data_IF_301092253837
#
_entry.id   IF_301092253837
#
_cell.length_a   1.000
_cell.length_b   1.000
_cell.length_c   1.000
_cell.angle_alpha   90.00
_cell.angle_beta   90.00
_cell.angle_gamma   90.00
#
_symmetry.space_group_name_H-M   'P 1'
#
loop_
_entity.id
_entity.type
_entity.pdbx_description
1 polymer ?
#
# COMPACT_ATOMS: atom_id res chain seq x y z
N UNK A 1 17.21 -68.10 -20.66
CA UNK A 1 15.51 -68.33 -20.54
C UNK A 1 15.57 -69.32 -21.42
N UNK A 2 14.99 -70.42 -21.50
CA UNK A 2 14.20 -71.71 -22.23
C UNK A 2 13.22 -70.83 -22.77
N UNK A 3 12.54 -71.82 -23.73
CA UNK A 3 11.36 -71.62 -24.96
C UNK A 3 9.77 -71.80 -24.07
N UNK A 4 10.48 -72.84 -22.62
CA UNK A 4 9.47 -72.92 -22.08
C UNK A 4 9.12 -72.01 -20.95
N UNK A 5 10.35 -71.47 -20.39
CA UNK A 5 9.83 -70.17 -19.81
C UNK A 5 9.45 -69.24 -20.10
N UNK A 6 9.43 -68.70 -21.11
CA UNK A 6 8.84 -67.97 -22.18
C UNK A 6 7.16 -68.31 -22.27
N UNK A 7 6.91 -69.21 -22.59
CA UNK A 7 5.91 -69.62 -22.93
C UNK A 7 4.63 -69.36 -21.79
N UNK A 8 5.40 -70.13 -20.18
CA UNK A 8 5.05 -69.87 -18.97
C UNK A 8 4.42 -68.40 -18.72
N UNK A 9 5.65 -67.34 -18.90
CA UNK A 9 5.51 -66.35 -18.44
C UNK A 9 4.78 -65.35 -19.61
N UNK A 10 4.27 -66.40 -20.95
CA UNK A 10 3.14 -65.26 -21.70
C UNK A 10 2.29 -66.10 -21.22
N UNK A 11 1.80 -67.27 -20.74
CA UNK A 11 0.72 -67.86 -19.97
C UNK A 11 0.13 -67.21 -18.88
N UNK A 12 1.53 -66.63 -17.91
CA UNK A 12 1.25 -65.70 -17.14
C UNK A 12 0.40 -64.71 -17.07
N UNK A 13 1.13 -63.96 -18.52
CA UNK A 13 0.86 -62.65 -18.44
C UNK A 13 -0.54 -62.43 -19.08
N UNK A 14 -0.89 -63.80 -20.40
CA UNK A 14 -2.22 -63.66 -20.47
C UNK A 14 -3.92 -63.79 -19.27
N UNK A 15 -3.01 -64.69 -18.55
CA UNK A 15 -3.91 -65.11 -17.56
C UNK A 15 -4.62 -63.96 -16.49
N UNK A 16 -3.50 -62.91 -16.90
CA UNK A 16 -3.67 -62.01 -15.54
C UNK A 16 -5.06 -60.76 -16.10
N UNK A 17 -5.23 -60.63 -17.34
CA UNK A 17 -6.42 -60.33 -18.04
C UNK A 17 -6.21 -59.33 -17.98
N UNK A 18 -4.57 -58.66 -18.04
CA UNK A 18 -4.46 -57.54 -18.53
C UNK A 18 -4.89 -57.27 -19.81
N UNK A 19 -6.25 -56.28 -19.46
CA UNK A 19 -6.80 -55.63 -20.68
C UNK A 19 -6.35 -54.48 -20.91
N UNK A 20 -5.33 -54.56 -21.76
CA UNK A 20 -4.60 -53.86 -22.89
C UNK A 20 -6.20 -53.02 -23.77
N UNK A 21 -6.94 -52.09 -23.48
CA UNK A 21 -7.43 -51.49 -23.87
C UNK A 21 -6.65 -50.36 -24.07
N UNK A 22 -5.66 -50.79 -24.95
CA UNK A 22 -5.45 -49.04 -25.55
C UNK A 22 -7.02 -48.07 -26.23
N UNK A 23 -6.51 -47.03 -24.96
CA UNK A 23 -7.13 -45.54 -25.57
C UNK A 23 -6.12 -45.25 -26.73
N UNK A 24 -7.30 -45.62 -28.04
CA UNK A 24 -6.92 -44.96 -29.37
C UNK A 24 -6.04 -43.50 -29.34
N UNK A 25 -6.28 -42.67 -28.27
CA UNK A 25 -6.07 -41.68 -28.42
C UNK A 25 -4.65 -41.55 -27.64
N UNK A 26 -3.68 -41.31 -27.75
CA UNK A 26 -1.99 -40.82 -27.07
C UNK A 26 -2.18 -39.56 -26.29
N UNK A 27 -1.34 -39.55 -24.98
CA UNK A 27 -1.61 -38.36 -24.25
C UNK A 27 -0.23 -38.32 -23.92
N UNK A 28 0.54 -36.94 -24.17
CA UNK A 28 1.83 -36.86 -23.57
C UNK A 28 2.12 -35.38 -22.35
N UNK A 29 2.38 -35.45 -20.74
CA UNK A 29 3.21 -34.29 -20.65
C UNK A 29 3.82 -33.99 -20.47
N UNK A 30 4.43 -32.37 -21.04
CA UNK A 30 5.80 -32.25 -21.23
C UNK A 30 6.42 -30.79 -19.89
N UNK A 31 7.16 -31.37 -19.01
CA UNK A 31 7.24 -30.01 -18.42
C UNK A 31 8.31 -29.37 -17.77
N UNK A 32 9.11 -28.79 -17.68
CA UNK A 32 10.45 -27.92 -16.89
C UNK A 32 10.29 -28.57 -15.63
N UNK A 33 11.46 -29.05 -15.52
CA UNK A 33 12.00 -29.76 -13.98
C UNK A 33 12.19 -31.04 -14.22
N UNK A 34 13.10 -31.78 -13.22
CA UNK A 34 13.37 -33.09 -13.11
C UNK A 34 12.45 -34.23 -13.05
N UNK A 35 10.92 -33.89 -12.46
CA UNK A 35 9.96 -34.71 -12.15
C UNK A 35 8.50 -34.16 -12.31
N UNK A 36 8.05 -33.01 -12.78
CA UNK A 36 6.93 -32.19 -13.02
C UNK A 36 6.32 -33.18 -13.99
N UNK A 37 6.34 -33.20 -15.45
CA UNK A 37 5.79 -34.17 -16.05
C UNK A 37 5.26 -35.56 -15.59
N UNK A 38 6.72 -36.31 -15.34
CA UNK A 38 6.26 -37.41 -14.60
C UNK A 38 5.28 -37.91 -13.88
N UNK A 39 5.64 -36.84 -12.50
CA UNK A 39 4.49 -36.98 -11.08
C UNK A 39 3.37 -36.62 -11.68
N UNK A 40 2.75 -35.37 -12.09
CA UNK A 40 1.50 -35.40 -13.40
C UNK A 40 1.11 -36.37 -13.83
N UNK A 41 1.79 -36.90 -14.61
CA UNK A 41 1.24 -38.07 -15.45
C UNK A 41 1.01 -39.35 -14.46
N UNK A 42 1.60 -39.64 -13.28
CA UNK A 42 1.89 -40.34 -12.26
C UNK A 42 0.76 -40.20 -11.49
N UNK A 43 0.53 -39.06 -10.93
CA UNK A 43 -1.43 -39.10 -10.07
C UNK A 43 -2.19 -39.36 -10.89
N UNK A 44 -2.33 -38.54 -12.35
CA UNK A 44 -3.44 -39.04 -13.08
C UNK A 44 -3.64 -39.93 -13.33
N UNK A 45 -2.77 -40.98 -14.03
CA UNK A 45 -2.71 -42.14 -14.35
C UNK A 45 -2.93 -43.30 -13.28
N UNK A 46 -2.86 -43.07 -12.16
CA UNK A 46 -2.85 -43.75 -11.26
C UNK A 46 -4.86 -43.55 -10.46
N UNK A 47 -4.81 -41.80 -10.15
CA UNK A 47 -6.38 -41.60 -10.30
C UNK A 47 -7.42 -41.97 -10.94
N UNK A 48 -7.02 -42.17 -12.45
CA UNK A 48 -7.91 -42.84 -13.42
C UNK A 48 -7.79 -44.10 -13.56
N UNK A 49 -7.24 -44.90 -12.79
CA UNK A 49 -6.56 -46.28 -12.80
C UNK A 49 -6.18 -47.13 -13.95
N UNK A 50 -5.78 -46.04 -15.30
CA UNK A 50 -5.74 -46.17 -16.21
C UNK A 50 -4.16 -46.05 -16.76
N UNK A 51 -3.04 -46.41 -17.42
CA UNK A 51 -2.01 -45.23 -18.34
C UNK A 51 -2.83 -44.69 -18.84
N UNK A 52 -2.90 -43.60 -19.35
CA UNK A 52 -3.45 -42.36 -20.33
C UNK A 52 -2.17 -41.56 -20.57
N UNK A 53 -1.39 -41.18 -19.92
CA UNK A 53 -0.45 -40.17 -19.79
C UNK A 53 1.29 -40.68 -19.63
N UNK A 54 1.49 -40.86 -21.28
CA UNK A 54 3.43 -40.86 -20.60
C UNK A 54 3.48 -39.44 -20.65
N UNK A 55 4.87 -39.34 -20.07
CA UNK A 55 5.56 -37.79 -19.63
C UNK A 55 6.96 -37.83 -19.86
N UNK A 56 7.51 -36.47 -20.31
CA UNK A 56 8.75 -35.79 -20.10
C UNK A 56 9.19 -35.11 -19.26
N UNK A 57 9.95 -35.02 -18.33
CA UNK A 57 10.57 -34.03 -17.84
C UNK A 57 11.68 -33.08 -18.54
N UNK A 58 11.46 -32.26 -18.85
CA UNK A 58 12.74 -30.92 -18.98
C UNK A 58 13.57 -30.45 -18.28
N UNK A 59 14.89 -30.99 -18.31
CA UNK A 59 16.03 -30.03 -17.51
C UNK A 59 16.16 -28.52 -17.90
N UNK A 60 16.52 -27.83 -17.82
CA UNK A 60 15.79 -26.58 -17.71
C UNK A 60 17.11 -25.73 -18.80
N UNK A 61 18.00 -26.78 -19.62
CA UNK A 61 19.24 -26.13 -20.59
C UNK A 61 18.52 -27.05 -21.63
N UNK A 62 17.49 -28.02 -21.93
CA UNK A 62 16.71 -28.28 -22.64
C UNK A 62 16.17 -27.50 -23.92
N UNK A 63 16.63 -27.18 -25.07
CA UNK A 63 16.37 -26.56 -26.27
C UNK A 63 14.90 -26.62 -26.82
N UNK A 64 13.96 -25.99 -27.45
CA UNK A 64 12.95 -26.30 -28.36
C UNK A 64 13.15 -27.55 -29.10
N UNK A 65 14.47 -27.40 -30.08
CA UNK A 65 14.30 -28.61 -31.25
C UNK A 65 14.45 -29.96 -30.45
N UNK A 66 15.17 -29.54 -29.48
CA UNK A 66 15.77 -31.39 -28.58
C UNK A 66 14.11 -31.93 -28.39
N UNK A 67 13.03 -30.84 -28.09
CA UNK A 67 11.88 -31.12 -27.45
C UNK A 67 10.77 -31.50 -28.63
N UNK A 68 11.19 -30.97 -30.02
CA UNK A 68 10.40 -31.20 -31.44
C UNK A 68 10.99 -32.86 -31.75
N UNK A 69 12.60 -33.08 -31.77
CA UNK A 69 13.17 -34.45 -31.84
C UNK A 69 12.33 -35.47 -31.22
N UNK A 70 12.03 -35.22 -30.33
CA UNK A 70 11.49 -36.70 -29.23
C UNK A 70 10.35 -36.16 -29.52
N UNK A 71 9.15 -35.57 -29.48
CA UNK A 71 8.08 -35.93 -29.98
C UNK A 71 7.62 -36.08 -31.20
N UNK A 72 8.58 -35.95 -32.61
CA UNK A 72 8.42 -36.53 -33.72
C UNK A 72 8.86 -37.97 -33.36
N UNK A 73 10.41 -38.26 -32.70
CA UNK A 73 10.02 -39.86 -32.22
C UNK A 73 9.37 -40.68 -31.59
N UNK A 74 8.49 -40.07 -31.06
CA UNK A 74 7.42 -40.43 -29.94
C UNK A 74 6.05 -40.30 -31.39
N UNK A 75 5.62 -39.73 -32.17
CA UNK A 75 5.27 -39.51 -32.98
C UNK A 75 5.10 -40.89 -33.88
N UNK A 76 6.82 -40.95 -34.36
CA UNK A 76 6.73 -42.35 -35.39
C UNK A 76 6.76 -43.82 -34.30
N UNK A 77 7.18 -43.60 -33.15
CA UNK A 77 7.26 -45.13 -32.41
C UNK A 77 5.90 -45.54 -31.86
N UNK A 78 4.82 -44.50 -31.46
CA UNK A 78 3.20 -44.81 -31.29
C UNK A 78 2.59 -44.34 -32.57
N UNK A 79 1.35 -45.09 -32.63
CA UNK A 79 0.84 -44.89 -33.80
C UNK A 79 -0.45 -43.88 -33.27
N UNK A 80 0.09 -42.42 -33.52
CA UNK A 80 -1.03 -41.36 -33.29
C UNK A 80 -2.37 -41.12 -34.43
N UNK A 81 -2.47 -41.82 -35.10
CA UNK A 81 -3.33 -41.75 -36.45
C UNK A 81 -4.79 -41.30 -35.83
N UNK A 82 -5.05 -41.72 -34.43
CA UNK A 82 -6.40 -41.46 -34.00
C UNK A 82 -6.23 -40.03 -33.48
N UNK A 83 -4.71 -39.95 -32.65
CA UNK A 83 -4.72 -38.36 -32.13
C UNK A 83 -4.00 -38.25 -30.96
N UNK A 84 -3.40 -37.14 -30.86
CA UNK A 84 -2.32 -37.18 -30.22
C UNK A 84 -2.48 -35.68 -29.09
N UNK A 85 -2.41 -36.28 -27.66
CA UNK A 85 -2.64 -34.41 -26.89
C UNK A 85 -1.57 -34.27 -25.99
N UNK A 86 -0.91 -33.06 -25.88
CA UNK A 86 0.28 -32.53 -25.60
C UNK A 86 0.03 -31.62 -24.53
N UNK A 87 0.12 -31.91 -22.73
CA UNK A 87 -0.21 -30.98 -21.90
C UNK A 87 1.47 -30.36 -21.63
N UNK A 88 1.31 -28.94 -21.87
CA UNK A 88 2.99 -28.21 -21.67
C UNK A 88 2.63 -27.47 -20.04
N UNK A 89 3.82 -27.24 -19.66
CA UNK A 89 3.95 -26.47 -18.06
C UNK A 89 3.81 -25.12 -18.70
N UNK A 90 4.42 -24.07 -19.79
CA UNK A 90 4.45 -23.22 -20.22
C UNK A 90 4.35 -22.58 -21.36
N UNK A 91 3.80 -21.38 -22.07
CA UNK A 91 3.35 -20.91 -23.28
C UNK A 91 4.63 -21.22 -24.23
N UNK A 92 5.76 -20.94 -24.02
CA UNK A 92 6.83 -21.31 -24.69
C UNK A 92 7.24 -22.43 -25.54
N UNK A 93 6.33 -23.31 -25.27
CA UNK A 93 6.10 -24.78 -26.28
C UNK A 93 4.57 -24.63 -26.70
N UNK A 94 3.90 -23.35 -27.25
CA UNK A 94 3.15 -23.49 -27.99
C UNK A 94 2.98 -23.33 -29.04
N UNK A 95 4.76 -23.42 -29.45
CA UNK A 95 5.15 -23.31 -30.99
C UNK A 95 4.70 -24.77 -31.46
N UNK A 96 5.04 -25.48 -30.65
CA UNK A 96 4.87 -27.23 -31.36
C UNK A 96 4.03 -27.53 -32.20
N UNK A 97 2.57 -27.20 -32.27
CA UNK A 97 2.18 -27.42 -33.53
C UNK A 97 2.29 -27.27 -34.84
N UNK A 98 3.25 -26.01 -35.17
CA UNK A 98 3.65 -25.64 -36.25
C UNK A 98 4.66 -26.22 -36.71
N UNK A 99 5.89 -26.18 -35.84
CA UNK A 99 6.44 -27.41 -36.09
C UNK A 99 6.13 -28.44 -36.26
N UNK A 100 5.39 -29.22 -36.02
CA UNK A 100 5.13 -31.01 -35.87
C UNK A 100 3.88 -30.94 -37.25
N UNK A 101 3.47 -29.71 -37.72
CA UNK A 101 2.45 -29.84 -38.67
C UNK A 101 2.75 -30.72 -40.15
N UNK A 102 4.13 -30.97 -40.36
CA UNK A 102 4.43 -31.61 -41.59
C UNK A 102 4.25 -33.40 -41.32
N UNK A 103 4.30 -33.67 -39.83
CA UNK A 103 4.87 -35.17 -39.22
C UNK A 103 4.03 -35.58 -38.06
N UNK A 104 2.57 -35.11 -38.70
CA UNK A 104 1.29 -35.51 -38.27
C UNK A 104 0.40 -36.54 -39.40
N UNK A 105 0.03 -37.11 -38.79
CA UNK A 105 -1.03 -38.21 -39.30
C UNK A 105 -2.36 -38.19 -38.86
N UNK A 106 -2.77 -37.64 -37.91
CA UNK A 106 -3.78 -37.63 -37.06
C UNK A 106 -3.70 -35.94 -36.18
N UNK A 107 -5.44 -35.78 -35.49
CA UNK A 107 -5.29 -34.60 -34.66
C UNK A 107 -4.41 -34.57 -33.23
N UNK A 108 -3.92 -33.22 -33.63
CA UNK A 108 -2.99 -32.93 -32.74
C UNK A 108 -3.47 -31.52 -31.56
N UNK A 109 -3.82 -31.79 -30.27
CA UNK A 109 -4.10 -31.16 -29.28
C UNK A 109 -3.49 -30.81 -28.46
N UNK A 110 -2.39 -29.27 -28.76
CA UNK A 110 -1.50 -29.01 -27.35
C UNK A 110 -2.50 -27.88 -26.03
N UNK A 111 -2.25 -27.90 -25.27
CA UNK A 111 -2.51 -27.31 -23.79
C UNK A 111 -1.78 -26.64 -23.01
N UNK A 112 -1.74 -25.54 -22.70
CA UNK A 112 -0.82 -25.16 -21.64
C UNK A 112 -1.04 -24.75 -19.97
N UNK A 113 -0.17 -24.70 -19.70
CA UNK A 113 -1.14 -24.45 -18.02
C UNK A 113 -1.06 -25.69 -17.52
N UNK A 114 -0.16 -27.06 -17.80
CA UNK A 114 -0.37 -28.20 -16.91
C UNK A 114 -0.51 -28.12 -15.36
N UNK A 115 -1.47 -28.51 -14.92
CA UNK A 115 -1.64 -28.87 -13.15
C UNK A 115 -2.29 -30.20 -13.73
N UNK A 116 -2.54 -30.97 -12.38
CA UNK A 116 -2.62 -32.38 -11.76
C UNK A 116 -4.45 -32.15 -12.25
N UNK A 117 -5.04 -30.98 -11.73
CA UNK A 117 -6.99 -30.95 -12.34
C UNK A 117 -6.58 -30.79 -13.72
N UNK A 118 -6.22 -30.38 -14.61
CA UNK A 118 -6.08 -30.46 -16.16
C UNK A 118 -5.81 -31.45 -16.42
N UNK A 119 -4.78 -32.15 -16.17
CA UNK A 119 -4.34 -33.76 -16.35
C UNK A 119 -5.58 -34.61 -16.41
N UNK A 120 -5.96 -34.76 -15.06
CA UNK A 120 -7.16 -35.63 -15.03
C UNK A 120 -8.37 -34.93 -15.79
N UNK A 121 -8.68 -33.75 -15.81
CA UNK A 121 -10.08 -33.17 -16.98
C UNK A 121 -9.45 -33.68 -18.11
N UNK A 122 -8.42 -33.73 -18.92
CA UNK A 122 -8.66 -34.15 -20.06
C UNK A 122 -8.43 -35.99 -20.02
N UNK A 123 -7.75 -36.24 -18.75
CA UNK A 123 -7.59 -37.62 -18.89
C UNK A 123 -9.11 -38.37 -19.13
N UNK A 124 -10.22 -37.86 -18.26
CA UNK A 124 -11.66 -38.02 -18.24
C UNK A 124 -11.93 -38.37 -19.76
N UNK A 125 -11.77 -36.74 -20.37
CA UNK A 125 -12.10 -36.88 -21.46
C UNK A 125 -11.91 -37.45 -22.73
N UNK A 126 -10.49 -37.75 -22.53
CA UNK A 126 -10.25 -39.01 -23.22
C UNK A 126 -10.79 -40.72 -23.25
N UNK A 127 -10.58 -40.89 -22.04
CA UNK A 127 -11.90 -42.06 -21.58
C UNK A 127 -13.30 -41.44 -22.24
N UNK A 128 -14.03 -40.53 -22.23
CA UNK A 128 -15.49 -40.29 -22.76
C UNK A 128 -15.14 -40.36 -23.97
N UNK A 129 -14.10 -40.19 -24.83
CA UNK A 129 -14.11 -40.18 -26.14
C UNK A 129 -14.52 -38.84 -26.89
N UNK A 130 -14.63 -37.98 -26.02
CA UNK A 130 -14.66 -36.17 -26.35
C UNK A 130 -13.82 -35.95 -27.51
N UNK A 131 -14.32 -35.47 -28.28
CA UNK A 131 -13.82 -34.80 -29.41
C UNK A 131 -12.42 -33.51 -29.13
N UNK A 132 -11.29 -33.69 -29.70
CA UNK A 132 -10.64 -32.50 -29.44
C UNK A 132 -10.41 -31.32 -29.43
N UNK A 133 -11.28 -30.59 -30.24
CA UNK A 133 -11.98 -29.51 -30.43
C UNK A 133 -12.70 -29.09 -29.10
N UNK A 134 -13.87 -30.07 -28.71
CA UNK A 134 -14.41 -30.19 -27.29
C UNK A 134 -13.97 -30.30 -26.11
N UNK A 135 -13.20 -30.92 -26.20
CA UNK A 135 -11.63 -30.78 -24.94
C UNK A 135 -11.37 -29.25 -24.88
N UNK A 136 -10.71 -28.77 -25.81
CA UNK A 136 -10.62 -27.58 -25.95
C UNK A 136 -11.44 -26.65 -24.96
N UNK A 137 -12.50 -26.75 -25.64
CA UNK A 137 -13.23 -25.65 -25.30
C UNK A 137 -14.21 -25.56 -23.84
N UNK A 138 -14.10 -27.03 -23.33
CA UNK A 138 -14.63 -27.19 -22.03
C UNK A 138 -13.53 -26.75 -21.27
N UNK A 139 -12.24 -26.48 -21.07
CA UNK A 139 -11.40 -26.59 -19.90
C UNK A 139 -11.48 -24.48 -19.77
N UNK A 140 -12.62 -23.85 -20.95
CA UNK A 140 -11.83 -22.76 -20.13
C UNK A 140 -12.99 -22.09 -19.22
N UNK A 141 -14.10 -22.79 -19.04
CA UNK A 141 -14.99 -22.24 -17.71
C UNK A 141 -14.79 -23.14 -16.57
N UNK A 142 -14.13 -24.17 -16.73
CA UNK A 142 -13.56 -25.48 -15.06
C UNK A 142 -12.41 -25.08 -14.60
N UNK A 143 -11.55 -24.52 -15.01
CA UNK A 143 -9.88 -24.14 -14.69
C UNK A 143 -9.41 -23.08 -14.51
N UNK A 144 -10.93 -22.16 -13.78
CA UNK A 144 -9.63 -21.19 -13.54
C UNK A 144 -9.36 -20.75 -11.54
N UNK A 145 -8.74 -19.99 -11.17
CA UNK A 145 -7.83 -20.54 -10.04
C UNK A 145 -9.46 -19.84 -8.86
N UNK A 146 -9.61 -20.72 -7.96
CA UNK A 146 -10.26 -19.78 -7.21
C UNK A 146 -9.84 -19.46 -6.02
N UNK A 147 -9.15 -18.27 -5.18
CA UNK A 147 -8.79 -17.84 -4.49
C UNK A 147 -9.94 -17.32 -3.41
N UNK A 148 -9.15 -17.35 -2.22
CA UNK A 148 -10.01 -16.58 -0.70
C UNK A 148 -9.20 -15.84 0.01
N UNK A 149 -9.40 -14.38 0.19
CA UNK A 149 -8.62 -13.87 1.22
C UNK A 149 -9.16 -13.54 2.32
N UNK A 150 -8.73 -13.75 3.40
CA UNK A 150 -9.07 -13.50 4.84
C UNK A 150 -8.48 -12.74 5.65
N UNK A 151 -8.89 -11.51 6.18
CA UNK A 151 -8.28 -10.84 7.18
C UNK A 151 -9.26 -11.40 8.56
N UNK A 152 -7.71 -11.32 9.64
CA UNK A 152 -8.14 -11.67 11.08
C UNK A 152 -9.42 -10.72 11.37
N UNK A 153 -10.58 -11.03 12.28
CA UNK A 153 -11.05 -10.61 12.75
C UNK A 153 -10.40 -9.72 14.50
N UNK A 154 -9.70 -8.87 14.05
CA UNK A 154 -8.54 -8.45 15.22
C UNK A 154 -9.84 -7.01 15.86
N UNK A 155 -10.00 -6.34 16.79
CA UNK A 155 -10.45 -4.87 17.36
C UNK A 155 -9.62 -3.81 16.76
N UNK A 156 -10.33 -3.25 15.27
CA UNK A 156 -8.98 -2.40 14.70
C UNK A 156 -8.61 -1.85 15.41
N UNK A 157 -6.92 -0.93 15.73
CA UNK A 157 -6.69 -0.10 16.43
C UNK A 157 -6.88 1.37 15.14
N UNK A 158 -7.37 2.70 16.00
CA UNK A 158 -7.33 3.49 15.38
C UNK A 158 -6.29 3.93 14.58
N UNK A 159 -6.96 4.88 13.41
CA UNK A 159 -5.48 5.05 12.39
C UNK A 159 -5.88 6.80 12.10
N UNK A 160 -4.87 7.49 11.64
CA UNK A 160 -5.14 8.58 10.56
C UNK A 160 -3.81 8.41 9.58
N UNK A 161 -4.19 8.78 8.36
CA UNK A 161 -3.20 8.49 7.24
C UNK A 161 -3.09 9.70 7.14
N UNK A 162 -1.66 9.21 6.78
CA UNK A 162 -0.95 11.18 6.11
C UNK A 162 -0.78 10.72 4.66
N UNK A 163 -0.69 11.83 4.16
CA UNK A 163 -0.63 11.64 2.45
C UNK A 163 -0.25 13.13 2.21
N UNK A 164 0.21 13.26 1.06
CA UNK A 164 0.97 14.23 0.13
C UNK A 164 1.17 14.35 -1.30
N UNK A 165 1.07 15.34 -1.92
CA UNK A 165 0.99 15.46 -3.78
C UNK A 165 2.33 15.45 -4.10
N UNK A 166 3.30 15.57 -3.55
CA UNK A 166 5.05 15.52 -3.12
C UNK A 166 5.29 14.11 -3.21
N UNK A 167 4.53 13.25 -2.79
CA UNK A 167 4.54 11.66 -2.44
C UNK A 167 5.08 11.45 -0.94
N UNK A 168 5.59 10.38 -0.53
CA UNK A 168 5.72 9.83 0.59
C UNK A 168 6.64 10.52 1.11
N UNK A 169 7.79 11.17 1.16
CA UNK A 169 8.92 11.81 1.77
C UNK A 169 8.03 12.54 2.71
N UNK A 170 6.95 13.59 2.04
CA UNK A 170 6.59 14.55 3.21
C UNK A 170 5.43 14.48 3.59
N UNK A 171 5.00 12.89 2.96
CA UNK A 171 3.57 12.58 4.02
C UNK A 171 3.80 11.78 5.41
N UNK A 172 5.19 11.61 5.71
CA UNK A 172 6.38 11.22 7.06
C UNK A 172 6.28 12.53 7.24
N UNK A 173 6.94 13.75 6.52
CA UNK A 173 6.69 14.78 7.59
C UNK A 173 5.59 15.16 8.21
N UNK A 174 4.42 14.84 8.23
CA UNK A 174 2.86 15.25 8.40
C UNK A 174 2.85 14.21 9.57
N UNK A 175 3.22 12.90 9.04
CA UNK A 175 2.94 11.99 10.32
C UNK A 175 3.69 11.99 11.18
N UNK A 176 5.07 12.94 11.02
CA UNK A 176 6.12 13.10 12.72
C UNK A 176 5.02 13.91 13.14
N UNK A 177 4.99 14.73 12.25
CA UNK A 177 4.22 16.12 13.08
C UNK A 177 2.92 15.74 13.84
N UNK A 178 2.34 14.75 13.24
CA UNK A 178 1.15 14.39 14.29
C UNK A 178 1.49 12.92 15.32
N UNK A 179 2.74 12.78 15.12
CA UNK A 179 2.84 12.03 16.24
C UNK A 179 3.69 12.37 17.02
N UNK A 180 4.02 14.02 17.17
CA UNK A 180 4.68 14.58 18.53
C UNK A 180 3.66 14.84 18.86
N UNK A 181 2.26 15.75 18.37
CA UNK A 181 1.62 16.03 18.83
C UNK A 181 -0.24 15.19 19.42
N UNK A 182 0.08 14.24 19.04
CA UNK A 182 -0.92 13.39 19.81
C UNK A 182 -0.07 12.54 20.73
N UNK A 183 -1.18 12.56 21.87
CA UNK A 183 -0.94 11.93 23.39
C UNK A 183 -0.71 10.28 22.80
N UNK A 184 0.24 9.23 23.45
CA UNK A 184 0.19 8.03 23.11
C UNK A 184 -1.14 7.19 23.64
N UNK A 185 -1.26 8.08 24.78
CA UNK A 185 -2.57 7.20 25.62
C UNK A 185 -4.03 6.96 24.70
N UNK A 186 -4.15 7.49 23.43
CA UNK A 186 -4.90 7.30 22.96
C UNK A 186 -4.77 6.37 21.68
N UNK A 187 -3.77 5.38 21.33
CA UNK A 187 -3.35 4.73 21.05
C UNK A 187 -3.75 4.49 19.64
N UNK A 188 -3.69 5.65 19.00
CA UNK A 188 -3.85 5.86 17.37
C UNK A 188 -2.43 5.90 16.59
N UNK A 189 -2.41 4.91 15.55
CA UNK A 189 -1.26 4.34 14.76
C UNK A 189 -1.92 5.73 13.83
N UNK A 190 -0.86 6.43 13.11
CA UNK A 190 -0.13 7.11 12.31
C UNK A 190 0.52 6.52 11.10
N UNK A 191 0.10 6.65 9.28
CA UNK A 191 1.12 6.17 8.51
C UNK A 191 0.73 6.78 7.59
N UNK A 192 2.21 6.99 6.79
CA UNK A 192 2.46 7.68 5.59
C UNK A 192 2.33 7.26 4.44
N UNK A 193 1.20 7.12 3.80
CA UNK A 193 0.70 6.65 2.48
C UNK A 193 0.38 7.49 1.06
N UNK A 194 1.13 6.85 0.12
CA UNK A 194 1.38 6.85 -1.21
C UNK A 194 -0.34 7.81 -1.58
N UNK A 195 -0.38 8.90 -2.36
CA UNK A 195 -1.89 9.19 -2.61
C UNK A 195 -2.22 8.78 -4.26
N UNK A 196 -1.34 8.28 -5.02
CA UNK A 196 -1.93 7.59 -5.97
C UNK A 196 -2.54 5.83 -5.66
N UNK A 197 -1.31 5.11 -4.79
CA UNK A 197 -2.21 4.36 -4.22
C UNK A 197 -3.30 4.22 -4.06
N UNK A 198 -3.65 5.14 -2.67
CA UNK A 198 -4.39 5.50 -1.89
C UNK A 198 -5.71 6.20 -3.27
N UNK A 199 -5.41 7.03 -4.33
CA UNK A 199 -6.59 6.73 -5.26
C UNK A 199 -6.71 5.88 -6.15
N UNK A 200 -6.06 4.53 -6.07
CA UNK A 200 -5.98 3.55 -7.48
C UNK A 200 -7.33 2.64 -6.58
N UNK A 201 -7.05 2.17 -5.25
CA UNK A 201 -7.67 1.23 -5.04
C UNK A 201 -8.77 1.82 -4.24
N UNK A 202 -9.41 2.88 -3.62
CA UNK A 202 -9.93 3.95 -2.77
C UNK A 202 -10.86 2.95 -2.00
N UNK A 203 -11.67 2.80 -1.39
CA UNK A 203 -12.48 2.15 -0.58
C UNK A 203 -11.98 0.26 -0.59
N UNK A 204 -11.57 0.45 -1.40
CA UNK A 204 -10.97 -1.61 -1.64
C UNK A 204 -9.64 -1.29 -0.88
N UNK A 205 -9.02 0.21 -0.66
CA UNK A 205 -7.65 -0.28 -0.12
C UNK A 205 -7.85 -1.55 1.00
N UNK A 206 -6.85 -2.26 1.50
CA UNK A 206 -6.21 -3.10 2.39
C UNK A 206 -6.17 -2.86 3.76
N UNK A 207 -5.90 -1.29 3.79
CA UNK A 207 -5.75 -0.58 5.02
C UNK A 207 -7.10 -0.21 5.62
N UNK A 208 -8.20 -0.09 4.68
CA UNK A 208 -9.40 -0.36 5.70
C UNK A 208 -9.82 -1.35 6.12
N UNK A 209 -9.35 -2.50 5.86
CA UNK A 209 -9.79 -3.91 6.45
C UNK A 209 -8.73 -4.13 7.78
N UNK A 210 -7.50 -3.57 7.54
CA UNK A 210 -6.62 -3.58 8.60
C UNK A 210 -6.91 -3.17 10.46
N UNK A 211 -7.41 -1.69 9.90
CA UNK A 211 -7.55 -0.54 10.67
C UNK A 211 -8.63 -0.02 10.47
N UNK A 212 -9.53 0.87 11.73
CA UNK A 212 -10.03 1.82 12.03
C UNK A 212 -9.86 3.25 11.35
N UNK A 213 -9.50 3.23 10.66
CA UNK A 213 -8.99 4.99 9.72
C UNK A 213 -10.26 5.54 9.91
N UNK A 214 -9.94 6.62 10.68
CA UNK A 214 -10.68 7.75 11.27
C UNK A 214 -10.68 8.98 10.30
N UNK A 215 -9.98 9.05 9.71
CA UNK A 215 -9.29 10.03 8.96
C UNK A 215 -7.87 10.22 8.13
N UNK A 216 -8.19 11.01 7.10
CA UNK A 216 -6.71 11.46 5.88
C UNK A 216 -6.97 12.60 6.39
N UNK A 217 -5.22 12.71 6.63
CA UNK A 217 -4.61 14.47 6.46
C UNK A 217 -3.88 14.55 5.68
N UNK A 218 -3.47 15.54 4.88
CA UNK A 218 -2.54 15.61 3.59
C UNK A 218 -2.60 17.02 3.12
N UNK A 219 -1.91 17.29 2.00
CA UNK A 219 -1.80 18.54 1.09
C UNK A 219 -3.13 18.13 0.13
N UNK A 220 -3.12 17.27 -0.31
CA UNK A 220 -4.04 16.65 -1.33
C UNK A 220 -4.96 15.69 -1.24
N UNK A 221 -6.24 15.54 -1.60
CA UNK A 221 -7.50 15.15 -1.26
C UNK A 221 -7.19 14.00 -2.15
N UNK A 222 -7.59 12.98 -1.73
CA UNK A 222 -7.76 11.35 -2.56
C UNK A 222 -8.58 11.39 -2.44
N UNK A 223 -9.71 11.78 -2.48
CA UNK A 223 -11.31 11.56 -2.59
C UNK A 223 -11.91 10.50 -2.56
N UNK A 224 -11.74 10.31 -1.13
CA UNK A 224 -11.75 8.55 -0.39
C UNK A 224 -13.50 8.98 0.44
N UNK A 225 -14.72 8.26 -0.12
CA UNK A 225 -15.58 8.77 0.47
C UNK A 225 -16.14 7.81 1.69
N UNK A 226 -15.43 7.26 2.42
CA UNK A 226 -15.68 5.91 3.72
C UNK A 226 -14.81 7.72 4.66
N UNK A 227 -14.30 8.13 4.71
CA UNK A 227 -13.88 8.74 5.77
C UNK A 227 -13.56 9.92 5.34
N UNK A 228 -13.31 10.92 6.25
CA UNK A 228 -13.16 12.18 6.00
C UNK A 228 -11.41 12.89 5.95
N UNK A 229 -11.37 13.54 4.64
CA UNK A 229 -10.05 14.08 4.42
C UNK A 229 -10.13 15.67 4.96
N UNK A 230 -8.74 16.17 5.47
CA UNK A 230 -8.80 16.94 6.39
C UNK A 230 -7.42 17.66 6.06
N UNK A 231 -7.31 18.66 5.08
CA UNK A 231 -6.28 19.36 4.46
C UNK A 231 -5.34 20.04 5.85
N UNK A 232 -4.12 19.41 5.88
CA UNK A 232 -3.10 20.33 6.53
C UNK A 232 -3.33 21.55 7.31
N UNK A 233 -3.64 22.71 5.99
CA UNK A 233 -4.33 23.60 6.11
C UNK A 233 -4.82 24.28 7.34
N UNK A 234 -6.24 23.29 7.07
CA UNK A 234 -7.06 23.61 8.16
C UNK A 234 -6.95 23.08 9.27
N UNK A 235 -5.92 22.28 9.78
CA UNK A 235 -5.93 21.37 11.39
C UNK A 235 -4.72 23.03 11.36
N UNK A 236 -3.92 24.13 11.07
CA UNK A 236 -3.22 25.42 11.02
C UNK A 236 -4.50 26.34 11.00
N UNK A 237 -5.47 26.64 10.23
CA UNK A 237 -6.26 27.96 10.33
C UNK A 237 -7.16 28.17 11.36
N UNK A 238 -8.01 27.17 11.22
CA UNK A 238 -9.26 26.53 11.05
C UNK A 238 -10.07 26.87 12.87
N UNK A 239 -10.61 27.03 13.55
CA UNK A 239 -11.70 26.85 14.57
C UNK A 239 -10.98 25.12 15.06
N UNK A 240 -9.86 25.34 15.58
CA UNK A 240 -8.35 24.23 16.09
C UNK A 240 -9.05 23.17 16.49
N UNK A 241 -10.76 23.19 16.99
CA UNK A 241 -11.12 22.82 18.00
C UNK A 241 -12.14 21.59 17.45
N UNK A 242 -12.80 21.98 16.44
CA UNK A 242 -13.75 21.49 15.59
C UNK A 242 -13.24 20.51 14.66
N UNK A 243 -11.82 20.71 14.37
CA UNK A 243 -10.99 19.92 12.95
C UNK A 243 -10.79 19.12 13.78
N UNK A 244 -9.73 18.83 15.33
CA UNK A 244 -9.09 18.06 15.97
C UNK A 244 -10.40 17.13 16.31
N UNK A 245 -11.73 17.64 16.70
CA UNK A 245 -13.14 16.44 16.99
C UNK A 245 -13.50 15.79 15.67
N UNK A 246 -13.07 16.43 14.48
CA UNK A 246 -13.53 15.49 13.55
C UNK A 246 -11.85 14.52 13.63
N UNK A 247 -11.19 14.58 13.92
CA UNK A 247 -10.20 13.57 13.48
C UNK A 247 -10.27 12.47 14.77
N UNK A 248 -10.89 13.09 16.16
CA UNK A 248 -10.55 12.26 17.15
C UNK A 248 -12.47 12.38 17.29
N UNK A 249 -13.32 11.48 16.80
CA UNK A 249 -14.73 11.38 16.96
C UNK A 249 -15.07 10.57 18.18
N UNK A 250 -14.39 9.54 18.85
CA UNK A 250 -14.44 8.55 20.05
C UNK A 250 -14.04 9.85 21.21
N UNK A 251 -13.43 10.78 21.08
CA UNK A 251 -12.60 11.53 22.31
C UNK A 251 -14.20 12.30 22.90
N UNK A 252 -14.23 12.38 24.17
CA UNK A 252 -15.30 13.05 24.49
C UNK A 252 -14.67 14.27 25.81
N UNK A 253 -13.28 13.98 25.89
CA UNK A 253 -12.68 15.18 26.81
C UNK A 253 -12.13 16.34 26.08
N UNK A 254 -13.23 17.67 26.41
CA UNK A 254 -12.92 18.76 25.16
C UNK A 254 -11.54 19.07 26.14
N UNK A 255 -10.77 19.13 26.97
CA UNK A 255 -9.91 19.70 27.17
C UNK A 255 -8.77 19.13 26.67
N UNK A 256 -8.76 17.93 27.09
CA UNK A 256 -7.79 16.63 25.89
C UNK A 256 -7.97 17.33 24.22
N UNK A 257 -9.48 17.53 23.97
CA UNK A 257 -8.79 18.02 22.25
C UNK A 257 -8.35 19.38 22.09
N UNK A 258 -8.70 20.57 23.10
CA UNK A 258 -7.60 21.77 23.07
C UNK A 258 -6.13 21.64 23.19
N UNK A 259 -5.76 20.97 24.49
CA UNK A 259 -4.37 20.32 24.27
C UNK A 259 -3.61 19.70 23.20
N UNK A 260 -4.63 18.64 22.66
CA UNK A 260 -4.27 18.52 21.33
C UNK A 260 -4.09 19.47 20.34
N UNK A 261 -5.20 20.53 20.31
CA UNK A 261 -5.21 21.65 19.16
C UNK A 261 -3.63 22.30 19.50
N UNK A 262 -3.68 22.53 20.61
CA UNK A 262 -2.62 23.34 21.18
C UNK A 262 -1.43 22.41 20.56
N UNK A 263 -0.95 21.43 20.44
CA UNK A 263 0.14 20.84 20.82
C UNK A 263 0.45 20.93 19.70
N UNK A 264 -0.46 20.94 18.65
CA UNK A 264 -0.27 21.07 17.02
C UNK A 264 -0.33 22.26 16.07
N UNK A 265 -0.43 23.38 16.72
CA UNK A 265 0.05 24.35 16.60
C UNK A 265 1.07 24.79 16.56
N UNK A 266 1.51 24.30 18.32
CA UNK A 266 3.05 24.80 18.89
C UNK A 266 4.17 23.95 17.87
N UNK A 267 4.15 22.30 17.64
CA UNK A 267 4.65 21.39 16.70
C UNK A 267 5.02 22.57 15.75
N UNK A 268 4.22 22.85 15.01
CA UNK A 268 3.84 22.47 13.52
C UNK A 268 4.54 24.23 13.57
N UNK A 269 4.46 25.31 14.16
CA UNK A 269 5.24 26.42 14.39
C UNK A 269 6.39 25.94 15.09
N UNK A 270 6.90 24.90 15.19
CA UNK A 270 8.75 24.81 15.71
C UNK A 270 9.41 24.52 14.59
N UNK A 271 8.90 23.71 13.86
CA UNK A 271 8.92 23.64 12.39
C UNK A 271 9.05 24.61 11.25
N UNK A 272 8.42 25.59 11.21
CA UNK A 272 8.38 26.67 10.43
C UNK A 272 9.13 27.50 11.29
N UNK A 273 9.50 28.03 12.57
CA UNK A 273 10.43 28.05 13.23
C UNK A 273 12.02 28.28 13.07
N UNK A 274 12.32 26.70 13.08
CA UNK A 274 13.35 26.35 12.90
C UNK A 274 14.13 26.63 11.56
N UNK A 275 13.01 27.24 10.51
CA UNK A 275 13.45 27.24 9.32
C UNK A 275 14.07 28.91 9.24
N UNK A 276 13.22 29.89 10.31
CA UNK A 276 13.88 31.57 10.55
C UNK A 276 14.15 31.60 11.34
N UNK A 277 14.71 30.89 12.24
CA UNK A 277 15.68 31.31 13.20
C UNK A 277 17.05 30.51 13.24
N UNK A 278 17.97 31.28 13.70
CA UNK A 278 19.26 30.77 13.45
C UNK A 278 20.23 30.65 14.49
N UNK A 279 20.51 31.79 15.49
CA UNK A 279 21.30 31.25 16.90
C UNK A 279 20.19 30.68 17.58
N UNK A 280 19.20 31.07 17.69
CA UNK A 280 18.14 30.82 19.02
C UNK A 280 18.07 29.54 19.28
N UNK A 281 17.73 29.19 20.43
CA UNK A 281 16.92 27.43 20.52
C UNK A 281 15.50 27.73 20.32
N UNK A 282 15.32 26.88 19.12
CA UNK A 282 13.81 27.16 18.80
C UNK A 282 13.03 26.63 20.28
N UNK A 283 13.44 25.76 20.81
CA UNK A 283 12.52 25.14 21.48
C UNK A 283 12.35 25.72 23.14
N UNK A 284 13.23 27.32 23.62
CA UNK A 284 13.40 27.74 24.57
C UNK A 284 12.21 28.97 24.22
N UNK A 285 12.38 29.65 22.98
CA UNK A 285 11.67 30.56 22.04
C UNK A 285 10.01 30.45 22.42
N UNK A 286 10.01 29.07 21.96
CA UNK A 286 8.98 29.00 21.57
C UNK A 286 7.73 28.59 22.86
N UNK A 287 8.51 27.97 24.06
CA UNK A 287 8.44 28.08 25.56
C UNK A 287 7.94 29.71 26.01
N UNK A 288 8.78 30.01 25.52
CA UNK A 288 8.89 31.85 26.04
C UNK A 288 7.71 32.39 25.41
N UNK A 289 7.45 32.09 23.72
CA UNK A 289 6.62 32.68 23.17
C UNK A 289 5.04 32.16 23.59
N UNK A 290 4.91 31.19 23.93
CA UNK A 290 3.74 30.68 24.49
C UNK A 290 3.30 30.75 25.64
N UNK A 291 3.98 30.79 26.67
CA UNK A 291 3.85 31.73 27.95
C UNK A 291 3.43 33.14 27.70
N UNK A 292 4.00 33.92 26.74
CA UNK A 292 3.87 35.50 26.49
C UNK A 292 2.56 35.73 26.20
N UNK A 293 1.76 34.68 24.93
CA UNK A 293 0.33 34.43 24.53
C UNK A 293 -0.40 34.03 25.63
N UNK A 294 -0.20 33.10 26.48
CA UNK A 294 -0.93 32.73 27.85
C UNK A 294 -1.18 33.93 28.65
N UNK A 295 -0.27 34.58 28.91
CA UNK A 295 -0.78 35.96 29.77
C UNK A 295 -1.21 37.08 28.69
N UNK A 296 -0.93 37.55 27.35
CA UNK A 296 -1.83 38.20 26.43
C UNK A 296 -3.25 38.30 26.69
N UNK A 297 -3.38 36.60 26.42
CA UNK A 297 -4.81 36.22 26.59
C UNK A 297 -5.96 36.16 27.89
N UNK A 298 -4.61 35.93 28.93
CA UNK A 298 -4.96 36.33 30.43
C UNK A 298 -5.62 37.81 30.34
N UNK A 299 -4.75 38.71 30.24
CA UNK A 299 -4.86 40.20 30.58
C UNK A 299 -5.89 40.71 29.53
N UNK A 300 -5.95 40.61 28.23
CA UNK A 300 -6.96 40.85 27.63
C UNK A 300 -7.75 40.26 27.44
N UNK A 301 -8.49 39.22 27.91
CA UNK A 301 -9.57 38.64 27.95
C UNK A 301 -10.14 38.34 26.33
N UNK A 302 -9.22 37.80 25.88
CA UNK A 302 -9.58 37.30 24.17
C UNK A 302 -8.63 36.16 23.70
N UNK A 303 -9.49 35.17 22.71
CA UNK A 303 -8.84 33.87 22.30
C UNK A 303 -8.36 34.61 21.32
N UNK A 304 -7.05 34.13 21.00
CA UNK A 304 -6.20 33.67 19.90
C UNK A 304 -6.36 32.75 19.32
N UNK A 305 -6.72 33.40 17.64
CA UNK A 305 -7.24 32.11 16.81
C UNK A 305 -5.83 31.14 16.48
N UNK A 306 -6.42 29.98 15.98
CA UNK A 306 -4.57 29.25 15.43
C UNK A 306 -3.69 30.26 14.55
N UNK A 307 -4.25 30.87 13.64
CA UNK A 307 -3.62 31.39 12.76
C UNK A 307 -3.17 32.74 13.35
N UNK A 308 -3.47 33.11 14.18
CA UNK A 308 -2.99 34.29 15.20
C UNK A 308 -1.85 33.73 15.98
N UNK A 309 -1.76 33.11 16.45
CA UNK A 309 -0.82 31.98 17.67
C UNK A 309 0.13 31.43 16.35
N UNK A 310 -0.11 31.11 15.51
CA UNK A 310 1.14 30.58 14.31
C UNK A 310 1.98 31.94 14.18
N UNK A 311 1.28 32.93 13.71
CA UNK A 311 2.05 34.25 13.43
C UNK A 311 2.66 34.80 14.24
N UNK A 312 2.09 34.75 15.64
CA UNK A 312 2.92 35.28 16.56
C UNK A 312 4.05 34.65 17.15
N UNK A 313 4.51 33.42 17.26
CA UNK A 313 5.14 31.90 16.96
C UNK A 313 6.33 32.65 16.17
N UNK A 314 5.98 32.99 14.84
CA UNK A 314 6.78 33.07 13.68
C UNK A 314 7.82 34.65 13.97
N UNK A 315 6.60 35.64 14.34
CA UNK A 315 6.83 37.18 14.21
C UNK A 315 7.65 37.09 15.10
N UNK A 316 7.69 36.87 16.61
CA UNK A 316 7.70 37.40 18.14
C UNK A 316 9.37 36.41 17.95
N UNK A 317 9.22 35.47 17.61
CA UNK A 317 10.68 34.58 17.74
C UNK A 317 11.50 35.33 16.50
N UNK A 318 11.64 36.02 15.56
CA UNK A 318 12.11 36.64 14.96
C UNK A 318 12.11 37.97 14.86
N UNK A 319 11.78 38.56 16.18
CA UNK A 319 11.85 39.55 16.48
C UNK A 319 12.81 39.62 17.40
N UNK A 320 12.58 38.90 18.07
CA UNK A 320 14.03 38.64 19.50
C UNK A 320 15.41 38.06 18.69
N UNK A 321 14.94 37.58 17.54
CA UNK A 321 16.68 37.18 16.93
C UNK A 321 17.00 38.28 16.43
N UNK A 322 16.19 39.37 15.65
CA UNK A 322 16.60 40.24 15.19
C UNK A 322 17.18 41.13 16.31
N UNK A 323 16.66 41.31 17.56
CA UNK A 323 17.01 42.64 18.31
C UNK A 323 18.02 42.08 18.84
N UNK A 324 18.34 40.70 19.43
CA UNK A 324 19.98 40.37 19.98
C UNK A 324 20.89 40.18 19.04
N UNK A 325 20.30 40.39 17.54
CA UNK A 325 21.63 41.07 16.78
C UNK A 325 21.86 42.22 16.65
N UNK A 326 21.01 43.26 17.42
CA UNK A 326 21.15 44.58 16.94
C UNK A 326 20.98 45.48 15.21
N UNK A 327 19.93 44.20 14.88
CA UNK A 327 19.58 44.99 13.49
C UNK A 327 18.71 45.84 13.70
N UNK A 328 18.49 46.86 12.53
CA UNK A 328 17.44 47.83 12.50
C UNK A 328 15.88 47.19 12.90
N UNK A 329 15.23 48.13 13.75
CA UNK A 329 13.89 48.12 14.35
C UNK A 329 13.14 48.10 13.07
N UNK A 330 12.11 47.59 13.14
CA UNK A 330 10.65 47.39 12.57
C UNK A 330 10.39 49.51 11.55
N UNK A 331 10.26 49.39 10.93
CA UNK A 331 9.46 50.83 10.25
C UNK A 331 8.41 50.42 10.17
N UNK A 332 6.90 50.28 11.26
CA UNK A 332 5.75 50.12 10.77
C UNK A 332 5.06 51.54 11.79
N UNK A 333 4.78 52.30 10.92
CA UNK A 333 3.64 53.74 11.42
C UNK A 333 2.27 53.44 11.17
N UNK A 334 1.94 53.36 12.26
CA UNK A 334 0.58 53.30 12.20
C UNK A 334 -0.33 54.59 12.75
N UNK A 335 -1.74 55.27 12.23
CA UNK A 335 -2.38 56.02 13.13
C UNK A 335 -2.68 56.03 14.55
N UNK A 336 -2.07 56.15 15.85
CA UNK A 336 -2.36 56.00 16.99
C UNK A 336 -3.87 56.54 17.47
N UNK A 337 -4.64 55.72 17.75
CA UNK A 337 -5.65 55.74 18.42
C UNK A 337 -5.55 55.00 20.10
N UNK A 338 -6.39 55.78 20.93
CA UNK A 338 -6.23 55.88 22.88
C UNK A 338 -6.60 53.88 22.70
N UNK A 339 -7.24 53.58 22.29
CA UNK A 339 -7.63 51.75 22.27
C UNK A 339 -6.39 50.99 21.98
N UNK A 340 -5.37 51.58 20.44
CA UNK A 340 -4.44 51.11 19.55
C UNK A 340 -3.09 51.27 21.48
N UNK A 341 -3.29 52.31 21.70
CA UNK A 341 -2.17 52.69 22.83
C UNK A 341 -2.32 51.81 24.17
N UNK A 342 -3.64 51.30 24.59
CA UNK A 342 -3.98 50.71 25.65
C UNK A 342 -3.59 49.49 25.55
N UNK A 343 -4.24 48.70 24.06
CA UNK A 343 -3.75 47.21 23.75
C UNK A 343 -1.70 47.11 23.95
N UNK A 344 -1.15 48.19 22.77
CA UNK A 344 0.19 48.10 23.03
C UNK A 344 0.55 48.02 24.56
N UNK A 345 -0.35 48.44 25.45
CA UNK A 345 0.43 48.41 26.82
C UNK A 345 -0.18 47.36 27.67
N UNK A 346 -0.90 46.14 27.21
CA UNK A 346 -1.17 45.02 26.87
C UNK A 346 -0.52 44.07 26.87
N UNK A 347 -0.22 44.35 25.26
CA UNK A 347 1.02 43.28 24.90
C UNK A 347 2.58 43.44 25.39
N UNK A 348 2.68 44.90 25.64
CA UNK A 348 4.41 45.43 26.56
C UNK A 348 4.30 44.29 27.53
N UNK A 349 3.03 44.59 28.43
CA UNK A 349 3.06 43.47 29.40
C UNK A 349 3.70 42.26 29.39
N UNK A 350 2.73 41.74 28.23
CA UNK A 350 3.09 40.19 28.18
C UNK A 350 4.09 39.48 27.51
N UNK A 351 5.06 40.90 26.88
CA UNK A 351 6.21 40.73 26.58
C UNK A 351 7.80 40.92 27.96
N UNK A 352 7.36 41.13 29.14
CA UNK A 352 8.19 41.60 29.61
C UNK A 352 9.33 40.20 30.10
N UNK A 353 8.20 39.04 30.12
CA UNK A 353 9.28 38.04 30.50
C UNK A 353 10.10 37.93 29.34
N UNK A 354 9.98 38.38 27.76
CA UNK A 354 10.74 37.78 26.76
C UNK A 354 11.65 38.86 26.89
N UNK A 355 11.45 40.12 27.15
CA UNK A 355 12.51 41.63 27.26
C UNK A 355 13.58 40.98 28.76
N UNK A 356 13.12 40.53 29.34
CA UNK A 356 14.05 39.82 30.64
C UNK A 356 15.18 38.70 30.27
N UNK A 357 14.43 38.01 29.80
CA UNK A 357 15.37 36.37 29.46
C UNK A 357 16.13 36.81 28.39
N UNK A 358 15.79 37.32 27.42
CA UNK A 358 16.54 37.71 26.29
C UNK A 358 17.50 38.80 26.30
N UNK A 359 17.47 39.75 27.22
CA UNK A 359 17.99 40.87 27.62
C UNK A 359 17.21 42.10 26.60
N UNK A 360 16.92 42.33 25.80
CA UNK A 360 16.04 43.10 24.43
C UNK A 360 15.42 43.75 25.03
N UNK A 361 14.86 45.23 24.58
CA UNK A 361 13.81 46.24 24.52
C UNK A 361 12.94 46.34 23.17
N UNK A 362 11.49 45.98 23.19
CA UNK A 362 10.68 45.88 22.22
C UNK A 362 10.04 47.80 22.22
N UNK A 363 10.52 47.92 20.89
CA UNK A 363 9.97 49.29 20.16
C UNK A 363 8.26 49.55 19.82
N UNK A 364 8.28 50.44 19.87
CA UNK A 364 6.49 51.11 20.01
C UNK A 364 6.16 50.14 17.95
N UNK A 365 7.45 50.34 17.81
CA UNK A 365 6.72 49.82 16.09
C UNK A 365 6.85 48.05 16.17
N UNK A 366 7.32 47.57 16.62
CA UNK A 366 7.21 46.38 16.95
C UNK A 366 5.71 46.17 17.57
N UNK A 367 5.31 46.77 18.67
CA UNK A 367 4.08 46.52 19.12
C UNK A 367 3.24 47.25 18.85
N UNK A 368 2.97 48.30 17.60
CA UNK A 368 2.11 48.54 16.80
C UNK A 368 1.74 46.94 15.69
N UNK A 369 2.72 46.70 15.31
CA UNK A 369 2.70 45.21 14.31
C UNK A 369 1.80 44.35 15.25
N UNK A 370 2.29 44.14 16.46
CA UNK A 370 1.78 43.05 17.18
C UNK A 370 0.56 43.53 17.47
N UNK A 371 -0.18 44.44 17.83
CA UNK A 371 -1.43 44.98 18.24
C UNK A 371 -2.17 44.47 17.02
N UNK A 372 -1.98 44.86 15.37
CA UNK A 372 -2.66 44.31 14.45
C UNK A 372 -2.72 42.66 14.46
N UNK A 373 -1.86 42.19 14.76
CA UNK A 373 -1.73 40.45 14.67
C UNK A 373 -2.70 40.38 15.67
N UNK A 374 -3.12 40.61 16.63
CA UNK A 374 -3.67 40.25 17.98
C UNK A 374 -5.11 40.80 18.10
N UNK A 375 -5.83 42.15 17.24
CA UNK A 375 -6.66 42.61 17.52
C UNK A 375 -7.10 43.39 15.78
N UNK A 376 -6.53 42.92 15.08
CA UNK A 376 -7.55 43.36 13.72
C UNK A 376 -7.26 42.45 12.14
N UNK A 377 -6.79 41.18 13.16
CA UNK A 377 -6.69 40.13 11.82
C UNK A 377 -7.77 38.86 12.17
#
# INVERSE_FOLDING_TARGET
>A
MGEVDKLLLLGYLISLNLNYKTSNKHAIILAHGYSTASSIADVANQFLNKKIFDSYDMPLNVSIQQVNDYIQQYIHKNDCHKGLIILVDMGSLMVLPDSLKANINGPLLVINNVSTQLALFVGESIEKNIAFNEIGKLMTDKLTPEYSLIYPVIKKSPMIITTCHTGIGSAKQIQSLLEHSIPTSLHYKIEAVDLEYLKKYGDSNSVFEQYDVKAIVGTSDPHIKRVPYIALENLIAGDGTSVVKTLFPDVKDMALLKRINNYLVENLSVERLLSAVTILDATKVISSVSDMMTELEENTGIRLTNNQRVTLYVHVSAMIERLIRNEPPLVYKVVSSEERKQGCTKIKRALRNIESSYGIKVDQNELNYLYDIVFQL
#
